data_IF_833841637784
#
_entry.id   IF_833841637784
#
_cell.length_a   1.000
_cell.length_b   1.000
_cell.length_c   1.000
_cell.angle_alpha   90.00
_cell.angle_beta   90.00
_cell.angle_gamma   90.00
#
_symmetry.space_group_name_H-M   'P 1'
#
loop_
_entity.id
_entity.type
_entity.pdbx_description
1 polymer ?
#
# COMPACT_ATOMS: atom_id res chain seq x y z
N UNK A 1 1.67 -11.25 -11.17
CA UNK A 1 1.98 -10.90 -12.46
C UNK A 1 1.17 -10.55 -13.46
N UNK A 2 1.85 -9.41 -14.31
CA UNK A 2 0.48 -8.78 -15.45
C UNK A 2 1.43 -9.36 -16.39
N UNK A 3 0.41 -9.50 -17.21
CA UNK A 3 0.93 -9.73 -19.23
C UNK A 3 0.39 -8.76 -20.16
N UNK A 4 1.26 -8.46 -20.73
CA UNK A 4 1.23 -7.42 -21.59
C UNK A 4 0.94 -8.09 -23.15
N UNK A 5 0.19 -8.48 -24.37
CA UNK A 5 0.05 -8.84 -25.44
C UNK A 5 -0.17 -7.46 -26.58
N UNK A 6 1.12 -7.47 -26.92
CA UNK A 6 1.07 -6.53 -28.62
C UNK A 6 0.82 -7.27 -29.53
N UNK A 7 0.45 -6.08 -30.26
CA UNK A 7 -0.38 -6.30 -32.21
C UNK A 7 0.16 -7.43 -32.89
N UNK A 8 1.28 -7.63 -32.30
CA UNK A 8 1.78 -8.48 -33.23
C UNK A 8 2.81 -10.01 -32.42
N UNK A 9 1.79 -10.43 -31.82
CA UNK A 9 2.40 -11.02 -30.87
C UNK A 9 3.56 -11.12 -29.52
N UNK A 10 4.23 -9.82 -29.42
CA UNK A 10 5.49 -10.09 -28.38
C UNK A 10 4.56 -9.88 -27.11
N UNK A 11 4.76 -10.43 -25.99
CA UNK A 11 4.41 -11.06 -24.56
C UNK A 11 5.24 -9.98 -23.69
N UNK A 12 4.90 -9.38 -23.01
CA UNK A 12 5.65 -8.88 -21.87
C UNK A 12 5.38 -9.10 -20.71
N UNK A 13 6.07 -9.76 -20.01
CA UNK A 13 5.60 -10.59 -18.63
C UNK A 13 6.06 -9.45 -17.05
N UNK A 14 5.50 -8.72 -16.94
CA UNK A 14 5.94 -8.13 -16.02
C UNK A 14 6.10 -9.10 -14.49
N UNK A 15 7.81 -8.85 -13.54
CA UNK A 15 7.98 -9.38 -12.79
C UNK A 15 8.44 -8.39 -11.13
N UNK A 16 7.71 -8.40 -10.36
CA UNK A 16 7.63 -7.37 -9.09
C UNK A 16 8.40 -7.64 -8.36
N UNK A 17 9.03 -6.67 -7.04
CA UNK A 17 9.88 -7.49 -5.99
C UNK A 17 9.20 -8.17 -4.88
N UNK A 18 8.20 -7.98 -4.66
CA UNK A 18 7.14 -9.17 -3.80
C UNK A 18 5.81 -9.34 -3.97
N UNK A 19 5.07 -10.50 -3.39
CA UNK A 19 3.98 -10.79 -3.47
C UNK A 19 2.72 -9.52 -3.62
N UNK A 20 3.13 -9.09 -2.73
CA UNK A 20 2.42 -7.49 -2.39
C UNK A 20 2.82 -6.33 -2.81
N UNK A 21 3.93 -6.44 -3.35
CA UNK A 21 4.20 -4.95 -3.96
C UNK A 21 4.20 -4.78 -5.34
N UNK A 22 3.91 -3.70 -5.99
CA UNK A 22 3.80 -3.07 -7.34
C UNK A 22 5.25 -2.43 -8.04
N UNK A 23 5.84 -2.48 -7.35
CA UNK A 23 7.39 -1.89 -7.60
C UNK A 23 8.04 -3.20 -8.78
N UNK A 24 8.15 -2.96 -9.93
CA UNK A 24 9.14 -3.87 -10.78
C UNK A 24 10.38 -4.02 -11.18
N UNK A 25 10.23 -5.62 -11.07
CA UNK A 25 12.07 -5.66 -10.64
C UNK A 25 12.56 -5.99 -12.62
N UNK A 26 11.49 -6.59 -12.53
CA UNK A 26 12.37 -7.06 -14.40
C UNK A 26 10.77 -7.21 -15.16
N UNK A 27 11.26 -7.52 -16.61
CA UNK A 27 10.33 -7.37 -17.64
C UNK A 27 10.84 -8.59 -18.71
N UNK A 28 9.76 -9.57 -18.91
CA UNK A 28 10.34 -10.48 -19.22
C UNK A 28 9.74 -10.43 -20.77
N UNK A 29 10.34 -10.12 -21.89
CA UNK A 29 9.67 -9.83 -23.40
C UNK A 29 9.91 -10.99 -24.45
N UNK A 30 9.00 -11.83 -24.82
CA UNK A 30 9.33 -13.15 -25.84
C UNK A 30 9.08 -12.29 -27.18
N UNK A 31 9.90 -12.04 -28.17
CA UNK A 31 9.31 -12.27 -29.82
C UNK A 31 8.35 -12.59 -30.22
N UNK A 32 8.41 -12.53 -31.65
CA UNK A 32 7.90 -13.07 -32.69
C UNK A 32 8.27 -14.69 -32.80
N UNK A 33 9.99 -14.82 -32.55
CA UNK A 33 10.32 -15.76 -32.79
C UNK A 33 10.56 -17.10 -31.20
N UNK A 34 9.80 -16.19 -30.74
CA UNK A 34 9.58 -16.57 -29.29
C UNK A 34 10.93 -17.05 -28.32
N UNK A 35 11.84 -16.07 -28.80
CA UNK A 35 13.22 -15.70 -27.86
C UNK A 35 12.66 -14.61 -26.91
N UNK A 36 13.43 -14.94 -25.79
CA UNK A 36 12.90 -14.23 -24.34
C UNK A 36 14.00 -13.61 -24.16
N UNK A 37 13.76 -12.46 -23.66
CA UNK A 37 15.05 -11.16 -23.56
C UNK A 37 14.62 -10.43 -21.76
N UNK A 38 15.11 -10.72 -20.89
CA UNK A 38 15.20 -10.72 -19.79
C UNK A 38 15.62 -8.71 -19.08
N UNK A 39 15.06 -8.34 -18.84
CA UNK A 39 15.06 -6.67 -18.90
C UNK A 39 14.56 -6.39 -17.37
N UNK A 40 15.92 -5.20 -16.84
CA UNK A 40 15.58 -4.89 -15.23
C UNK A 40 15.65 -3.54 -15.50
N UNK A 41 14.74 -3.57 -14.17
CA UNK A 41 13.80 -1.85 -13.99
C UNK A 41 14.83 -1.79 -12.22
N UNK A 42 15.59 -0.11 -12.58
CA UNK A 42 15.90 0.74 -12.01
C UNK A 42 15.09 1.66 -11.47
N UNK A 43 14.06 1.74 -10.23
CA UNK A 43 13.14 2.40 -9.67
C UNK A 43 13.72 3.64 -8.63
N UNK A 44 12.75 4.61 -8.75
CA UNK A 44 13.07 5.81 -7.48
C UNK A 44 12.41 5.06 -6.48
N UNK A 45 12.40 5.90 -5.44
CA UNK A 45 11.86 5.46 -3.69
C UNK A 45 10.83 5.53 -3.96
N UNK A 46 9.59 5.43 -4.72
CA UNK A 46 8.32 5.49 -4.82
C UNK A 46 8.17 4.34 -6.10
N UNK A 47 9.31 3.45 -6.33
CA UNK A 47 8.80 2.56 -7.19
C UNK A 47 8.29 3.18 -8.84
N UNK A 48 8.92 4.24 -8.75
CA UNK A 48 8.97 4.84 -10.26
C UNK A 48 9.70 4.17 -11.42
N UNK A 49 10.02 3.38 -12.35
CA UNK A 49 10.75 3.47 -13.33
C UNK A 49 11.38 4.26 -13.87
N UNK A 50 12.72 4.87 -13.90
CA UNK A 50 13.40 5.61 -14.27
C UNK A 50 14.63 5.09 -15.33
N UNK A 51 14.82 3.67 -15.13
CA UNK A 51 15.99 3.12 -16.50
C UNK A 51 15.19 1.81 -16.55
N UNK A 52 15.54 1.33 -17.79
CA UNK A 52 15.38 0.09 -18.10
C UNK A 52 17.00 -0.64 -19.02
N UNK A 53 17.55 -1.80 -18.25
CA UNK A 53 18.58 -2.66 -18.90
C UNK A 53 18.51 -3.88 -19.46
N UNK A 54 19.57 -4.11 -20.05
CA UNK A 54 19.66 -5.77 -20.48
C UNK A 54 20.51 -6.18 -19.71
N UNK A 55 20.88 -7.45 -20.15
CA UNK A 55 21.17 -8.39 -18.74
C UNK A 55 23.19 -8.17 -18.82
N UNK A 56 23.39 -7.00 -20.02
CA UNK A 56 24.88 -6.73 -19.71
C UNK A 56 24.45 -5.08 -18.96
N UNK A 57 23.85 -4.18 -18.81
CA UNK A 57 23.70 -3.03 -18.00
C UNK A 57 23.59 -2.00 -19.01
N UNK A 58 23.15 -2.22 -20.55
CA UNK A 58 23.34 -1.15 -21.63
C UNK A 58 21.59 -1.07 -21.55
N UNK A 59 21.55 0.37 -20.94
CA UNK A 59 20.64 1.35 -21.27
C UNK A 59 19.37 0.71 -22.40
N UNK A 60 17.95 0.06 -22.38
CA UNK A 60 17.35 0.37 -23.56
C UNK A 60 16.17 1.21 -23.50
N UNK A 61 15.81 1.80 -22.37
CA UNK A 61 15.05 3.16 -21.89
C UNK A 61 15.16 4.07 -20.81
N UNK A 62 15.00 5.19 -20.58
CA UNK A 62 15.76 6.12 -19.54
C UNK A 62 14.36 7.36 -19.22
N UNK A 63 13.95 7.23 -18.46
CA UNK A 63 12.89 8.46 -17.95
C UNK A 63 13.02 9.21 -16.84
N UNK A 64 12.98 11.08 -16.97
CA UNK A 64 12.76 11.48 -15.89
C UNK A 64 11.74 12.48 -15.35
N UNK A 65 11.10 12.38 -14.30
CA UNK A 65 9.81 12.83 -14.01
C UNK A 65 9.49 13.57 -12.73
N UNK A 66 9.20 14.60 -12.89
CA UNK A 66 8.66 15.72 -11.77
C UNK A 66 7.85 15.01 -10.81
N UNK A 67 7.69 15.20 -9.34
CA UNK A 67 7.09 15.02 -8.29
C UNK A 67 5.80 14.10 -8.52
N UNK A 68 5.12 14.61 -9.32
CA UNK A 68 3.76 14.51 -9.69
C UNK A 68 3.41 13.04 -10.74
N UNK A 69 5.05 12.37 -11.01
CA UNK A 69 4.96 11.57 -12.12
C UNK A 69 4.68 12.25 -13.39
N UNK A 70 4.90 13.40 -13.39
CA UNK A 70 4.99 14.41 -15.16
C UNK A 70 6.68 13.92 -15.78
N UNK A 71 6.30 13.08 -16.54
CA UNK A 71 7.69 12.86 -17.21
C UNK A 71 8.33 14.48 -17.70
N UNK A 72 9.24 14.61 -17.67
CA UNK A 72 10.63 15.41 -17.65
C UNK A 72 11.13 15.33 -18.85
N UNK A 73 11.56 14.19 -19.37
CA UNK A 73 12.60 13.69 -20.31
C UNK A 73 11.82 12.05 -20.60
N UNK A 74 11.68 11.70 -22.13
CA UNK A 74 11.83 9.94 -22.04
C UNK A 74 13.23 10.01 -23.09
N UNK A 75 14.06 8.96 -22.82
CA UNK A 75 14.63 8.54 -24.16
C UNK A 75 14.42 6.77 -24.35
N UNK A 76 13.90 6.37 -25.57
CA UNK A 76 14.27 5.20 -26.06
C UNK A 76 15.77 5.16 -26.78
N UNK A 77 16.77 3.90 -26.21
CA UNK A 77 17.68 3.82 -26.62
C UNK A 77 17.55 2.81 -28.14
N UNK A 78 16.48 2.00 -27.83
CA UNK A 78 15.94 0.50 -28.89
C UNK A 78 14.72 0.95 -29.18
N UNK A 79 14.28 0.57 -30.25
CA UNK A 79 12.54 0.43 -30.06
C UNK A 79 11.75 -0.71 -29.21
N UNK A 80 11.54 0.24 -28.04
CA UNK A 80 11.07 -0.46 -26.63
C UNK A 80 9.76 0.57 -25.95
N UNK A 81 8.49 -0.02 -25.68
CA UNK A 81 7.58 0.66 -25.51
C UNK A 81 7.77 0.17 -23.86
N UNK A 82 7.73 1.16 -22.60
CA UNK A 82 7.59 0.89 -21.64
C UNK A 82 6.59 2.10 -21.40
N UNK A 83 5.51 1.48 -20.33
CA UNK A 83 4.59 2.19 -20.27
C UNK A 83 4.32 2.10 -18.46
N UNK A 84 5.08 1.51 -17.60
CA UNK A 84 4.83 1.45 -16.46
C UNK A 84 5.19 3.22 -15.27
N UNK A 85 4.60 3.76 -15.17
CA UNK A 85 4.80 4.72 -13.97
C UNK A 85 4.79 4.24 -12.56
N UNK A 86 4.38 5.12 -11.56
CA UNK A 86 3.89 4.68 -10.20
C UNK A 86 3.63 3.64 -10.23
N UNK A 87 3.75 2.76 -8.87
CA UNK A 87 3.48 1.60 -8.57
C UNK A 87 1.73 1.32 -9.16
N UNK A 88 1.27 0.55 -10.14
CA UNK A 88 0.33 0.09 -10.55
C UNK A 88 -0.54 1.01 -11.20
N UNK A 89 0.32 2.01 -11.87
CA UNK A 89 -0.37 3.22 -12.37
C UNK A 89 0.68 2.22 -14.42
N UNK A 90 -0.03 2.73 -15.19
CA UNK A 90 0.06 1.94 -16.73
C UNK A 90 -0.06 3.49 -17.38
N UNK A 91 0.92 3.96 -18.36
CA UNK A 91 0.93 5.33 -19.20
C UNK A 91 0.02 4.62 -20.54
N UNK A 92 -1.43 5.49 -20.08
CA UNK A 92 -1.76 5.29 -21.90
C UNK A 92 -1.33 6.83 -22.45
N UNK A 93 -0.72 5.79 -23.56
CA UNK A 93 0.33 6.42 -24.34
C UNK A 93 -0.71 7.77 -25.49
N UNK A 94 -2.21 7.35 -25.71
CA UNK A 94 -2.86 7.68 -26.72
C UNK A 94 -3.70 9.66 -26.01
N UNK A 95 -3.98 9.61 -24.10
CA UNK A 95 -4.25 10.38 -23.89
C UNK A 95 -2.91 10.92 -22.78
N UNK A 96 -2.03 10.74 -22.74
CA UNK A 96 -1.06 10.75 -22.13
C UNK A 96 -1.20 10.99 -20.53
N UNK A 97 -3.04 10.10 -19.86
CA UNK A 97 -3.29 9.99 -18.97
C UNK A 97 -2.34 8.45 -17.94
N UNK A 98 -2.27 8.40 -17.05
CA UNK A 98 -2.06 7.08 -16.43
C UNK A 98 -3.08 6.13 -15.62
N UNK A 99 -3.59 5.50 -16.40
CA UNK A 99 -4.29 4.31 -15.75
C UNK A 99 -4.16 3.68 -14.12
N UNK A 100 -4.58 3.94 -13.16
CA UNK A 100 -4.36 3.02 -11.97
C UNK A 100 -6.26 2.65 -12.37
N UNK A 101 -6.15 1.32 -11.72
CA UNK A 101 -7.40 0.26 -12.22
C UNK A 101 -8.55 0.54 -12.26
N UNK A 102 -8.83 1.65 -11.13
CA UNK A 102 -9.93 2.57 -11.39
C UNK A 102 -10.20 3.76 -11.58
N UNK A 103 -9.32 4.35 -12.22
CA UNK A 103 -9.23 5.50 -12.70
C UNK A 103 -8.04 5.98 -13.22
N UNK A 104 -8.08 7.30 -14.06
CA UNK A 104 -7.14 8.13 -14.44
C UNK A 104 -6.92 9.20 -13.87
N UNK A 105 -5.43 8.92 -13.69
CA UNK A 105 -4.26 9.82 -13.21
C UNK A 105 -3.77 10.63 -14.05
N UNK A 106 -4.42 12.14 -13.62
CA UNK A 106 -3.38 13.37 -14.93
C UNK A 106 -2.17 13.89 -14.18
N UNK A 107 -0.93 13.16 -14.83
CA UNK A 107 0.42 13.67 -14.20
C UNK A 107 0.59 14.93 -14.14
N UNK A 108 -0.22 15.92 -15.58
CA UNK A 108 0.29 17.39 -15.01
C UNK A 108 -0.06 18.28 -14.20
N UNK A 109 -1.41 17.92 -13.81
CA UNK A 109 -1.95 18.49 -11.87
C UNK A 109 -1.86 17.22 -11.26
N UNK A 110 -1.41 16.60 -10.93
CA UNK A 110 -0.90 15.54 -10.03
C UNK A 110 -2.16 15.31 -9.35
N UNK A 111 -3.52 14.80 -10.38
CA UNK A 111 -4.85 14.47 -9.61
C UNK A 111 -5.38 13.36 -10.56
N UNK A 112 -6.70 12.38 -10.06
CA UNK A 112 -7.06 11.60 -10.38
C UNK A 112 -8.35 12.57 -11.49
N UNK A 113 -8.28 12.46 -12.58
CA UNK A 113 -9.89 12.56 -13.18
C UNK A 113 -11.18 12.75 -13.08
N UNK A 114 -10.95 11.48 -12.15
CA UNK A 114 -12.63 10.97 -12.01
C UNK A 114 -12.57 10.72 -10.40
N UNK A 115 -14.03 11.70 -9.90
CA UNK A 115 -13.84 10.99 -8.29
C UNK A 115 -13.98 9.70 -7.91
N UNK A 116 -13.40 9.38 -6.63
CA UNK A 116 -13.69 8.57 -6.22
C UNK A 116 -14.62 7.75 -6.34
N UNK A 117 -14.28 6.22 -6.98
CA UNK A 117 -15.83 5.48 -7.15
C UNK A 117 -16.06 5.32 -5.54
N UNK A 118 -15.53 5.40 -4.90
CA UNK A 118 -16.36 4.80 -3.21
C UNK A 118 -16.41 6.25 -2.48
N UNK A 119 -16.74 7.35 -3.24
CA UNK A 119 -17.34 8.77 -2.79
C UNK A 119 -16.43 9.36 -1.75
N UNK A 120 -17.13 10.16 -0.91
CA UNK A 120 -16.56 10.75 0.66
C UNK A 120 -15.87 9.81 1.21
N UNK A 121 -15.56 8.29 1.48
CA UNK A 121 -15.50 7.80 1.63
C UNK A 121 -13.09 7.41 1.44
N UNK A 122 -13.04 7.75 0.19
CA UNK A 122 -11.83 8.16 -0.46
C UNK A 122 -11.57 9.64 0.28
N UNK A 123 -12.18 10.07 0.99
CA UNK A 123 -11.62 11.35 1.57
C UNK A 123 -12.57 12.26 0.66
N UNK A 124 -12.03 13.72 1.67
CA UNK A 124 -13.07 14.50 1.12
C UNK A 124 -12.24 15.50 -0.19
N UNK A 125 -11.31 14.90 -0.37
CA UNK A 125 -10.66 15.59 -2.20
C UNK A 125 -11.13 14.09 -2.71
N UNK A 126 -12.36 13.99 -3.89
CA UNK A 126 -12.12 12.78 -4.73
C UNK A 126 -11.44 12.87 -5.56
N UNK A 127 -10.99 14.06 -5.98
CA UNK A 127 -9.76 13.52 -7.20
C UNK A 127 -8.17 13.34 -6.52
N UNK A 128 -7.58 13.06 -5.18
CA UNK A 128 -6.46 13.09 -4.49
C UNK A 128 -5.73 11.69 -5.05
N UNK A 129 -4.71 12.06 -5.67
CA UNK A 129 -3.82 10.74 -6.16
C UNK A 129 -3.12 10.40 -4.70
N UNK A 130 -2.53 11.03 -3.79
CA UNK A 130 -1.72 10.57 -2.64
C UNK A 130 -1.36 12.05 -1.80
N UNK A 131 -1.27 11.78 -0.66
CA UNK A 131 -1.16 12.96 -0.06
C UNK A 131 0.36 13.85 0.06
N UNK A 132 0.94 12.85 -0.13
CA UNK A 132 2.21 12.89 -1.05
C UNK A 132 3.18 12.20 -1.75
N UNK A 133 3.36 12.10 -3.10
CA UNK A 133 3.83 11.56 -4.43
C UNK A 133 5.25 10.65 -3.87
N UNK A 134 5.79 11.37 -3.04
CA UNK A 134 7.46 10.63 -3.62
C UNK A 134 7.64 9.59 -2.21
N UNK A 135 6.42 9.82 -1.03
CA UNK A 135 6.35 8.51 0.18
C UNK A 135 5.30 7.52 -0.25
N UNK A 136 4.22 7.97 -0.92
CA UNK A 136 3.27 7.38 -0.73
C UNK A 136 2.48 6.96 -2.59
N UNK A 137 1.88 5.77 -2.43
CA UNK A 137 1.41 5.67 -3.71
C UNK A 137 -0.07 4.92 -3.31
N UNK A 138 -0.41 5.35 -4.57
CA UNK A 138 -1.80 4.32 -4.80
C UNK A 138 -2.06 3.42 -5.63
N UNK A 139 -1.55 2.68 -5.82
CA UNK A 139 -1.82 1.39 -6.71
C UNK A 139 -2.54 0.95 -7.69
N UNK A 140 -4.23 1.35 -6.61
CA UNK A 140 -5.76 1.57 -7.04
C UNK A 140 -6.47 2.20 -7.50
N UNK A 141 -5.84 3.12 -7.21
CA UNK A 141 -6.94 4.49 -7.35
C UNK A 141 -8.14 4.56 -5.87
N UNK A 142 -8.25 4.15 -5.26
CA UNK A 142 -9.03 3.69 -4.17
C UNK A 142 -9.23 4.95 -2.38
N UNK A 143 -8.15 5.22 -2.49
CA UNK A 143 -8.24 5.90 -0.88
C UNK A 143 -6.68 6.05 -0.41
N UNK A 144 -5.91 7.36 0.02
CA UNK A 144 -5.16 7.50 0.89
C UNK A 144 -5.98 7.06 2.51
N UNK A 145 -5.15 6.04 3.41
CA UNK A 145 -5.23 5.89 4.64
C UNK A 145 -5.46 7.14 4.96
N UNK A 146 -6.27 6.98 6.33
CA UNK A 146 -6.32 8.15 7.15
C UNK A 146 -5.11 8.67 8.06
N UNK A 147 -4.87 9.81 7.78
CA UNK A 147 -3.47 10.81 8.12
C UNK A 147 -2.96 10.44 9.54
N UNK A 148 -4.15 10.60 9.94
CA UNK A 148 -4.04 10.91 11.69
C UNK A 148 -5.08 10.21 11.99
N UNK A 149 -4.62 9.05 13.29
CA UNK A 149 -5.53 8.78 14.74
C UNK A 149 -6.59 9.74 15.70
N UNK A 150 -7.36 9.72 16.01
CA UNK A 150 -8.04 10.31 16.77
C UNK A 150 -8.61 9.52 17.50
N UNK A 151 -7.60 9.43 19.16
CA UNK A 151 -8.30 8.54 19.89
C UNK A 151 -9.35 9.39 20.56
N UNK A 152 -10.78 9.42 20.50
CA UNK A 152 -11.85 9.51 21.13
C UNK A 152 -12.30 9.39 22.23
N UNK A 153 -13.05 10.02 22.94
CA UNK A 153 -13.23 9.10 24.44
C UNK A 153 -14.23 7.66 24.38
N UNK A 154 -14.90 7.54 23.08
CA UNK A 154 -15.49 6.83 23.19
C UNK A 154 -14.97 5.54 22.71
N UNK A 155 -13.73 5.40 21.76
CA UNK A 155 -12.87 4.67 21.41
C UNK A 155 -11.81 4.22 21.91
N UNK A 156 -11.81 4.89 23.63
CA UNK A 156 -10.79 4.52 24.04
C UNK A 156 -11.66 4.25 25.34
N UNK A 157 -12.66 4.54 25.68
CA UNK A 157 -13.15 3.75 26.25
C UNK A 157 -13.63 2.23 26.22
N UNK A 158 -13.70 2.55 24.80
CA UNK A 158 -14.25 0.98 23.95
C UNK A 158 -13.33 0.14 24.24
N UNK A 159 -11.87 0.47 23.99
CA UNK A 159 -11.01 -0.15 24.07
C UNK A 159 -10.64 -0.61 25.83
N UNK A 160 -10.44 0.23 26.45
CA UNK A 160 -10.07 0.14 28.13
C UNK A 160 -11.02 -0.86 28.68
N UNK A 161 -12.53 -0.76 28.35
CA UNK A 161 -13.96 -2.00 28.55
C UNK A 161 -12.87 -3.00 28.36
N UNK A 162 -12.97 -3.09 26.59
CA UNK A 162 -12.78 -4.71 26.13
C UNK A 162 -11.68 -5.35 26.25
N UNK A 163 -10.51 -4.55 26.78
CA UNK A 163 -9.04 -4.82 26.62
C UNK A 163 -8.44 -5.00 27.44
N UNK A 164 -8.63 -3.85 28.39
CA UNK A 164 -7.99 -3.64 29.51
C UNK A 164 -8.62 -4.48 31.01
N UNK A 165 -7.89 -4.60 31.92
CA UNK A 165 -7.96 -5.21 33.12
C UNK A 165 -8.51 -6.85 33.23
N UNK A 166 -9.21 -7.28 34.66
CA UNK A 166 -9.55 -8.00 34.91
C UNK A 166 -11.00 -8.02 35.72
N UNK A 167 -11.77 -7.61 34.41
CA UNK A 167 -13.71 -7.79 34.94
C UNK A 167 -13.61 -9.76 35.10
N UNK A 168 -14.39 -9.96 35.57
CA UNK A 168 -15.36 -10.91 36.38
C UNK A 168 -16.24 -11.06 34.94
N UNK A 169 -15.97 -12.57 34.26
CA UNK A 169 -17.22 -12.50 33.54
C UNK A 169 -17.00 -12.88 31.97
N UNK A 170 -15.61 -12.46 31.81
CA UNK A 170 -15.13 -11.72 30.23
C UNK A 170 -14.40 -12.84 29.58
N UNK A 171 -15.18 -13.52 28.48
CA UNK A 171 -13.98 -14.68 27.99
C UNK A 171 -13.39 -14.09 26.60
N UNK A 172 -12.57 -13.05 26.66
CA UNK A 172 -11.78 -12.17 25.59
C UNK A 172 -10.63 -12.67 25.29
N UNK A 173 -9.86 -12.90 24.66
CA UNK A 173 -9.02 -13.73 23.96
C UNK A 173 -7.69 -13.27 24.42
N UNK A 174 -7.22 -12.18 24.29
CA UNK A 174 -6.27 -11.02 24.46
C UNK A 174 -6.38 -9.33 25.64
N UNK A 175 -5.59 -9.50 26.33
CA UNK A 175 -5.51 -8.40 27.22
C UNK A 175 -4.49 -7.59 27.22
N UNK A 176 -4.42 -6.45 27.32
CA UNK A 176 -3.19 -5.14 27.28
C UNK A 176 -2.57 -5.30 29.11
N UNK A 177 -1.22 -5.54 28.99
CA UNK A 177 -0.61 -5.30 29.98
C UNK A 177 0.17 -4.00 30.41
N UNK A 178 -0.13 -3.29 29.75
CA UNK A 178 0.26 -1.72 29.69
C UNK A 178 -0.42 -1.27 30.33
N UNK A 179 0.39 0.18 30.57
CA UNK A 179 -0.78 1.23 31.10
C UNK A 179 -1.02 2.20 30.24
N UNK A 180 -2.44 2.93 30.72
CA UNK A 180 -3.31 3.79 29.76
C UNK A 180 -2.12 4.72 28.58
N UNK A 181 -1.43 5.07 29.27
CA UNK A 181 -0.34 6.01 28.22
C UNK A 181 0.32 5.13 27.28
N UNK A 182 0.99 4.22 28.19
CA UNK A 182 1.70 3.16 27.04
C UNK A 182 0.87 2.50 25.97
N UNK A 183 -0.27 2.26 26.83
CA UNK A 183 -1.25 1.37 25.26
C UNK A 183 -1.67 2.66 24.26
N UNK A 184 -2.00 3.80 24.72
CA UNK A 184 -2.20 4.86 23.81
C UNK A 184 -0.88 5.04 22.80
N UNK A 185 0.15 5.37 23.20
CA UNK A 185 1.59 5.55 22.60
C UNK A 185 1.90 3.87 21.61
N UNK A 186 1.38 2.87 21.97
CA UNK A 186 1.52 1.57 21.13
C UNK A 186 0.35 1.74 20.35
N UNK A 187 -0.67 1.64 20.39
CA UNK A 187 -2.12 2.48 19.24
C UNK A 187 -1.78 3.45 18.07
N UNK A 188 -0.72 4.48 18.75
CA UNK A 188 -0.45 5.11 17.94
C UNK A 188 0.98 5.12 16.74
N UNK A 189 2.01 4.13 17.33
CA UNK A 189 2.93 3.40 16.41
C UNK A 189 2.34 2.78 15.29
N UNK A 190 1.65 1.26 16.21
CA UNK A 190 0.85 0.60 15.45
C UNK A 190 0.55 1.29 14.02
N UNK A 191 -0.54 2.58 14.49
CA UNK A 191 -1.36 3.32 13.20
C UNK A 191 -0.23 3.91 12.31
N UNK A 192 1.36 4.50 13.15
CA UNK A 192 2.06 4.91 12.62
C UNK A 192 2.95 4.16 11.32
N UNK A 193 3.18 3.18 11.62
CA UNK A 193 4.47 2.25 11.12
C UNK A 193 3.92 0.95 11.49
N UNK A 194 2.84 0.51 10.72
CA UNK A 194 1.94 -0.72 10.65
C UNK A 194 3.41 -2.03 9.98
N UNK A 195 2.70 -2.85 9.85
CA UNK A 195 3.70 -4.01 9.09
C UNK A 195 2.65 -4.64 8.10
N UNK A 196 1.30 -4.36 8.60
CA UNK A 196 0.31 -4.76 7.37
C UNK A 196 -0.96 -3.67 7.64
N UNK A 197 -1.87 -3.10 6.33
CA UNK A 197 -3.11 -2.73 6.93
C UNK A 197 -3.75 -3.49 5.91
N UNK A 198 -5.21 -3.60 6.03
CA UNK A 198 -6.40 -4.51 5.75
C UNK A 198 -7.72 -3.64 6.10
N UNK A 199 -8.62 -3.44 4.85
CA UNK A 199 -9.76 -2.47 4.82
C UNK A 199 -10.59 -3.73 4.58
N UNK A 200 -11.79 -3.15 5.63
CA UNK A 200 -12.76 -4.13 5.79
C UNK A 200 -14.20 -3.16 5.91
N UNK A 201 -14.57 -3.57 4.89
CA UNK A 201 -16.11 -2.69 4.68
C UNK A 201 -15.33 -0.74 5.00
N UNK A 202 -15.98 -0.18 5.66
CA UNK A 202 -15.45 1.21 6.23
C UNK A 202 -14.20 1.66 7.03
N UNK A 203 -14.01 0.37 7.53
CA UNK A 203 -12.81 0.25 8.81
C UNK A 203 -11.64 -0.03 7.95
N UNK A 204 -10.17 0.62 8.71
CA UNK A 204 -8.79 -0.06 8.27
C UNK A 204 -8.37 -0.51 9.80
N UNK A 205 -7.68 -1.27 9.48
CA UNK A 205 -7.04 -2.60 10.45
C UNK A 205 -5.42 -2.00 10.00
N UNK A 206 -4.73 -1.88 11.32
CA UNK A 206 -2.99 -1.42 11.04
C UNK A 206 -2.82 -3.28 11.89
N UNK A 207 -1.92 -3.47 11.93
CA UNK A 207 -1.20 -4.55 11.89
C UNK A 207 0.26 -4.17 12.73
N UNK A 208 1.09 -4.87 13.43
CA UNK A 208 1.76 -4.34 13.97
C UNK A 208 2.64 -5.91 14.90
N UNK A 209 3.94 -6.61 14.62
CA UNK A 209 4.58 -7.13 15.28
C UNK A 209 5.47 -6.56 16.13
N UNK A 210 5.87 -6.21 17.42
CA UNK A 210 7.06 -5.66 18.38
C UNK A 210 7.61 -7.12 18.97
N UNK A 211 8.96 -7.21 18.09
CA UNK A 211 9.66 -8.33 18.71
C UNK A 211 9.88 -8.19 20.25
N UNK A 212 10.52 -7.06 20.71
CA UNK A 212 11.32 -7.13 21.61
C UNK A 212 10.37 -6.34 23.20
N UNK A 213 8.56 -6.28 22.75
CA UNK A 213 7.73 -5.86 23.29
C UNK A 213 6.62 -6.53 23.72
N UNK A 214 6.29 -7.12 24.97
CA UNK A 214 5.26 -7.55 25.29
C UNK A 214 4.55 -6.65 25.54
N UNK A 215 3.18 -6.68 24.88
CA UNK A 215 2.45 -5.71 24.69
C UNK A 215 0.47 -6.23 25.56
N UNK A 216 0.76 -7.60 25.68
CA UNK A 216 -0.14 -8.34 26.66
C UNK A 216 -0.39 -9.72 26.81
N UNK A 217 -1.44 -9.97 27.34
CA UNK A 217 -1.44 -11.36 27.72
C UNK A 217 -2.59 -12.40 27.51
N UNK A 218 -2.34 -13.65 26.92
CA UNK A 218 -3.89 -14.47 26.86
C UNK A 218 -4.22 -14.81 28.12
N UNK A 219 -5.71 -15.54 28.26
CA UNK A 219 -5.95 -15.47 29.75
C UNK A 219 -5.69 -16.76 30.21
N UNK A 220 -4.62 -17.92 29.37
CA UNK A 220 -3.75 -18.70 29.65
C UNK A 220 -2.28 -18.41 30.50
N UNK A 221 -2.63 -17.41 30.13
CA UNK A 221 -0.63 -16.20 30.49
C UNK A 221 0.66 -15.95 29.47
N UNK A 222 -0.16 -16.13 28.10
CA UNK A 222 0.89 -16.36 27.10
C UNK A 222 0.94 -14.62 27.26
N UNK A 223 2.63 -14.64 26.57
CA UNK A 223 3.16 -13.09 26.42
C UNK A 223 2.37 -13.03 24.95
N UNK A 224 2.05 -11.97 24.74
CA UNK A 224 1.37 -11.70 23.47
C UNK A 224 2.70 -10.17 23.07
N UNK A 225 2.93 -9.86 21.72
CA UNK A 225 3.97 -9.22 21.64
C UNK A 225 3.19 -8.73 19.99
N UNK A 226 2.21 -8.64 19.50
CA UNK A 226 1.46 -8.26 18.03
C UNK A 226 -0.11 -7.24 18.57
N UNK A 227 0.06 -6.32 17.82
CA UNK A 227 -1.08 -5.50 18.18
C UNK A 227 -1.83 -5.49 17.00
N UNK A 228 -3.32 -5.12 17.03
CA UNK A 228 -4.05 -4.62 15.90
C UNK A 228 -4.54 -3.39 16.10
N UNK A 229 -4.81 -2.78 15.20
CA UNK A 229 -5.89 -1.58 15.56
C UNK A 229 -6.52 -0.85 14.57
N UNK A 230 -7.63 -1.23 14.74
CA UNK A 230 -9.24 -0.60 14.10
C UNK A 230 -9.57 0.91 14.05
N UNK A 231 -9.50 1.25 12.87
CA UNK A 231 -10.33 2.65 12.69
C UNK A 231 -11.16 2.57 11.85
N UNK A 232 -12.28 3.82 11.74
CA UNK A 232 -13.25 4.16 10.65
C UNK A 232 -12.19 5.02 9.98
N UNK A 233 -12.40 5.49 8.41
CA UNK A 233 -12.10 5.60 7.36
C UNK A 233 -11.82 7.34 7.60
N UNK A 234 -12.87 7.86 8.87
CA UNK A 234 -12.36 9.46 9.54
C UNK A 234 -10.95 9.07 10.13
N UNK A 235 -10.50 8.25 10.57
CA UNK A 235 -9.33 8.14 11.32
C UNK A 235 -9.67 7.76 13.11
N UNK A 236 -11.00 7.90 13.55
CA UNK A 236 -11.69 7.75 14.43
C UNK A 236 -11.20 6.47 15.20
N UNK A 237 -10.26 5.86 16.50
CA UNK A 237 -10.34 4.51 16.91
C UNK A 237 -11.63 3.73 17.19
N UNK A 238 -11.72 2.65 16.73
CA UNK A 238 -12.92 1.42 16.97
C UNK A 238 -12.69 1.11 17.94
N UNK A 239 -11.44 0.02 18.28
CA UNK A 239 -11.05 -0.45 18.95
C UNK A 239 -9.09 -1.12 18.98
N UNK A 240 -8.78 -1.50 19.44
CA UNK A 240 -7.44 -1.99 19.75
C UNK A 240 -6.87 -3.43 20.61
N UNK A 241 -6.21 -4.10 20.01
CA UNK A 241 -6.06 -5.53 21.32
C UNK A 241 -4.60 -6.17 20.87
N UNK A 242 -4.07 -7.08 21.65
CA UNK A 242 -3.39 -7.91 21.36
C UNK A 242 -3.58 -8.88 20.63
N UNK A 243 -2.60 -9.50 19.95
CA UNK A 243 -2.97 -10.84 19.35
C UNK A 243 -1.54 -11.38 19.72
N UNK A 244 -2.14 -13.13 19.31
CA UNK A 244 -0.79 -14.11 19.20
C UNK A 244 -0.70 -14.36 18.00
N UNK A 245 -1.43 -14.87 16.88
CA UNK A 245 -1.44 -14.81 15.99
C UNK A 245 -2.50 -13.68 14.98
N UNK A 246 -1.69 -12.75 13.71
CA UNK A 246 -2.73 -11.99 13.02
C UNK A 246 -3.58 -13.09 12.00
N UNK A 247 -5.17 -13.65 12.41
CA UNK A 247 -5.80 -14.34 11.49
C UNK A 247 -5.82 -14.03 9.92
N UNK A 248 -6.15 -14.84 9.25
CA UNK A 248 -6.78 -14.27 7.68
C UNK A 248 -7.64 -13.93 7.76
N UNK A 249 -8.17 -12.87 7.63
CA UNK A 249 -9.70 -12.22 7.13
C UNK A 249 -10.04 -12.53 5.87
N UNK A 250 -11.48 -12.71 5.57
CA UNK A 250 -12.33 -12.78 4.10
C UNK A 250 -11.86 -11.48 3.59
N UNK A 251 -10.86 -11.51 3.09
CA UNK A 251 -10.36 -10.43 1.98
C UNK A 251 -11.39 -9.95 1.13
N UNK A 252 -12.15 -8.95 1.08
CA UNK A 252 -12.98 -8.40 -0.41
C UNK A 252 -11.35 -7.21 -0.68
N UNK A 253 -10.46 -6.73 0.40
CA UNK A 253 -9.94 -5.84 -0.44
C UNK A 253 -8.56 -5.51 0.71
N UNK A 254 -7.22 -6.50 0.36
CA UNK A 254 -6.16 -6.47 1.04
C UNK A 254 -5.81 -4.92 0.30
N UNK A 255 -5.47 -3.93 1.48
CA UNK A 255 -5.06 -2.49 1.16
C UNK A 255 -3.13 -2.71 1.89
N UNK A 256 -2.74 -3.57 1.25
CA UNK A 256 -1.11 -3.47 1.68
C UNK A 256 -0.70 -2.36 0.89
N UNK A 257 0.28 -1.18 1.96
CA UNK A 257 0.40 0.19 1.60
C UNK A 257 1.49 -0.12 2.32
N UNK A 258 2.88 -1.24 1.98
CA UNK A 258 4.06 -1.02 2.30
C UNK A 258 4.60 0.65 2.27
N UNK A 259 5.01 1.44 3.73
CA UNK A 259 5.79 2.28 3.60
C UNK A 259 7.11 2.10 3.21
N UNK A 260 7.39 2.54 2.29
CA UNK A 260 8.71 2.47 1.40
C UNK A 260 9.98 2.88 2.39
N UNK A 261 11.06 1.81 2.75
CA UNK A 261 11.71 2.45 4.06
C UNK A 261 12.61 3.48 3.84
#
# INVERSE_FOLDING_TARGET
MIQEIGSNHPTSLYIYTDQNSYEPLARIDTDGNQEQHIRYFHTDLNGCPEELTDANGKILWECSFQLWGKRIHEIEHEPIEQNLRYQGQYLDRETGLHYNTFRYYDPDIGRFTQPDPIGLLGGFNLYQYAPNGLTWVDPWGWSCTPNKINLTKAGVKHVKNRHVGNKIGWEHKSKWTLNNAEMKSTVRNVFRKPDRIIKDGDRFIYEKTMPNKIVGVTPEGTNLNKARVVVESNGDLVTAFPQEVFKDMKVTDILIFSKQR
#
